data_IF_463431680588
#
_entry.id   IF_463431680588
#
_cell.length_a   1.000
_cell.length_b   1.000
_cell.length_c   1.000
_cell.angle_alpha   90.00
_cell.angle_beta   90.00
_cell.angle_gamma   90.00
#
_symmetry.space_group_name_H-M   'P 1'
#
loop_
_entity.id
_entity.type
_entity.pdbx_description
1 polymer ?
#
# COMPACT_ATOMS: atom_id res chain seq x y z
N UNK A 1 16.32 37.44 -9.06
CA UNK A 1 16.26 37.13 -7.76
C UNK A 1 15.86 34.83 -7.48
N UNK A 2 16.49 34.66 -6.97
CA UNK A 2 17.23 33.10 -6.85
C UNK A 2 15.92 33.30 -5.59
N UNK A 3 14.68 32.61 -5.39
CA UNK A 3 14.36 32.59 -4.43
C UNK A 3 14.47 31.33 -3.88
N UNK A 4 15.86 31.06 -2.63
CA UNK A 4 16.03 29.59 -2.28
C UNK A 4 14.85 28.93 -0.80
N UNK A 5 14.36 28.53 -1.07
CA UNK A 5 13.63 27.53 -0.71
C UNK A 5 14.17 26.99 0.49
N UNK A 6 14.15 26.96 2.03
CA UNK A 6 14.81 26.38 2.73
C UNK A 6 14.35 24.92 2.72
N UNK A 7 15.63 24.44 2.17
CA UNK A 7 15.07 22.96 2.60
C UNK A 7 14.42 22.03 3.16
N UNK A 8 14.06 22.38 4.24
CA UNK A 8 12.84 21.58 4.98
C UNK A 8 11.40 22.12 4.67
N UNK A 9 11.39 23.17 4.57
CA UNK A 9 10.43 23.91 3.67
C UNK A 9 9.83 23.01 2.28
N UNK A 10 10.68 23.14 1.04
CA UNK A 10 10.49 22.72 0.08
C UNK A 10 10.20 21.19 0.54
N UNK A 11 10.65 19.76 1.08
CA UNK A 11 9.85 19.00 1.38
C UNK A 11 8.74 18.91 2.32
N UNK A 12 8.48 19.53 2.94
CA UNK A 12 6.98 19.66 3.47
C UNK A 12 6.21 20.49 2.60
N UNK A 13 6.24 21.11 1.43
CA UNK A 13 5.21 21.86 0.42
C UNK A 13 5.26 20.44 -0.31
N UNK A 14 6.53 19.63 -1.03
CA UNK A 14 6.14 18.63 -1.64
C UNK A 14 5.18 17.38 -0.95
N UNK A 15 5.28 16.98 0.01
CA UNK A 15 4.18 16.60 1.11
C UNK A 15 2.94 16.87 0.82
N UNK A 16 2.80 18.28 1.35
CA UNK A 16 1.47 18.32 1.22
C UNK A 16 0.89 18.52 -0.07
N UNK A 17 1.55 19.25 -0.98
CA UNK A 17 1.00 18.88 -2.71
C UNK A 17 0.77 17.19 -2.68
N UNK A 18 1.93 16.43 -2.51
CA UNK A 18 1.39 14.90 -2.86
C UNK A 18 0.35 14.26 -1.66
N UNK A 19 0.27 14.85 -0.65
CA UNK A 19 -1.31 14.51 0.31
C UNK A 19 -2.73 15.30 -0.18
N UNK A 20 -2.48 16.52 -0.55
CA UNK A 20 -3.58 16.88 -1.23
C UNK A 20 -4.11 16.22 -2.52
N UNK A 21 -3.15 15.63 -3.25
CA UNK A 21 -3.17 14.98 -4.98
C UNK A 21 -3.88 13.71 -4.68
N UNK A 22 -3.57 13.09 -3.65
CA UNK A 22 -3.73 11.66 -3.07
C UNK A 22 -5.12 11.84 -2.33
N UNK A 23 -5.55 12.85 -1.91
CA UNK A 23 -6.82 13.16 -1.18
C UNK A 23 -7.91 13.47 -2.29
N UNK A 24 -7.79 14.03 -2.99
CA UNK A 24 -7.84 14.45 -3.79
C UNK A 24 -8.67 13.36 -5.28
N UNK A 25 -7.59 11.95 -5.44
CA UNK A 25 -7.58 11.49 -5.89
C UNK A 25 -8.78 10.47 -5.73
N UNK A 26 -8.84 9.83 -4.52
CA UNK A 26 -9.83 8.95 -3.48
C UNK A 26 -10.99 9.74 -3.47
N UNK A 27 -11.19 11.09 -3.27
CA UNK A 27 -12.31 11.92 -3.49
C UNK A 27 -13.20 11.57 -4.24
N UNK A 28 -12.78 11.83 -5.46
CA UNK A 28 -13.33 11.94 -6.93
C UNK A 28 -13.68 10.53 -7.31
N UNK A 29 -12.55 9.51 -7.45
CA UNK A 29 -12.66 8.23 -7.64
C UNK A 29 -13.49 7.31 -6.74
N UNK A 30 -13.58 7.06 -5.78
CA UNK A 30 -13.83 6.36 -4.87
C UNK A 30 -14.14 6.85 -3.51
N UNK A 31 -14.58 7.65 -2.86
CA UNK A 31 -15.16 8.14 -1.55
C UNK A 31 -15.85 7.26 -0.57
N UNK A 32 -16.40 6.17 -1.18
CA UNK A 32 -17.14 5.19 -0.29
C UNK A 32 -16.27 4.20 -0.01
N UNK A 33 -15.29 4.14 -0.73
CA UNK A 33 -15.03 2.65 -0.92
C UNK A 33 -13.70 2.47 0.83
N UNK A 34 -13.68 3.20 1.47
CA UNK A 34 -13.00 3.06 3.03
C UNK A 34 -14.18 2.85 3.99
N UNK A 35 -15.93 3.50 3.76
CA UNK A 35 -16.94 3.10 4.87
C UNK A 35 -17.11 1.68 4.36
N UNK A 36 -17.18 1.08 3.31
CA UNK A 36 -17.34 -0.66 2.83
C UNK A 36 -16.04 -0.79 3.42
N UNK A 37 -15.08 -0.65 3.16
CA UNK A 37 -13.86 -1.46 3.77
C UNK A 37 -14.23 -1.97 5.19
N UNK A 38 -14.85 -0.95 6.11
CA UNK A 38 -15.16 -0.65 7.56
C UNK A 38 -15.73 -1.91 8.02
N UNK A 39 -16.76 -2.21 7.03
CA UNK A 39 -17.63 -3.08 7.50
C UNK A 39 -17.04 -4.33 7.21
N UNK A 40 -16.08 -4.72 6.14
CA UNK A 40 -15.30 -5.81 6.35
C UNK A 40 -14.66 -6.02 7.15
N UNK A 41 -13.68 -5.20 7.54
CA UNK A 41 -12.47 -5.46 8.67
C UNK A 41 -12.65 -4.70 10.03
N UNK A 42 -13.39 -5.39 10.60
CA UNK A 42 -13.84 -5.27 11.73
C UNK A 42 -12.70 -5.52 12.90
N UNK A 43 -13.14 -4.60 14.27
CA UNK A 43 -11.64 -4.26 15.07
C UNK A 43 -12.58 -4.90 16.53
N UNK A 44 -12.10 -5.43 17.32
CA UNK A 44 -13.06 -5.88 18.45
C UNK A 44 -11.94 -5.61 19.83
N UNK A 45 -12.78 -4.88 20.34
CA UNK A 45 -12.30 -4.65 21.89
C UNK A 45 -12.24 -5.57 22.83
N UNK A 46 -11.21 -6.65 22.52
CA UNK A 46 -11.34 -7.84 23.85
C UNK A 46 -10.07 -8.16 23.61
N UNK A 47 -9.57 -8.88 24.62
CA UNK A 47 -7.92 -8.82 25.67
C UNK A 47 -7.60 -9.99 24.75
N UNK A 48 -8.53 -11.04 24.47
CA UNK A 48 -8.41 -11.94 23.84
C UNK A 48 -7.76 -12.25 22.14
N UNK A 49 -8.79 -11.45 21.71
CA UNK A 49 -8.51 -11.19 20.68
C UNK A 49 -7.60 -10.43 20.44
N UNK A 50 -7.21 -9.51 21.05
CA UNK A 50 -5.73 -8.57 20.69
C UNK A 50 -4.62 -9.06 21.08
N UNK A 51 -4.54 -9.83 22.37
CA UNK A 51 -3.47 -11.18 22.38
C UNK A 51 -3.19 -12.07 21.18
N UNK A 52 -4.40 -12.92 21.24
CA UNK A 52 -4.41 -14.07 19.66
C UNK A 52 -3.59 -13.16 18.66
N UNK A 53 -4.74 -12.16 17.80
CA UNK A 53 -3.71 -11.75 16.76
C UNK A 53 -2.12 -10.91 16.88
N UNK A 54 -1.93 -10.35 17.84
CA UNK A 54 -0.53 -9.82 18.42
C UNK A 54 0.46 -11.29 18.70
N UNK A 55 0.23 -12.50 18.49
CA UNK A 55 1.15 -13.41 18.96
C UNK A 55 1.32 -14.08 17.12
N UNK A 56 0.19 -13.79 16.23
CA UNK A 56 0.74 -14.49 14.96
C UNK A 56 1.66 -12.99 14.50
N UNK A 57 2.44 -13.86 13.35
CA UNK A 57 3.15 -13.37 12.44
C UNK A 57 2.04 -12.04 11.76
N UNK A 58 2.75 -10.97 11.71
CA UNK A 58 1.62 -10.04 10.80
C UNK A 58 0.68 -9.37 11.99
N UNK A 59 0.82 -9.99 13.19
CA UNK A 59 -0.44 -9.08 14.19
C UNK A 59 -0.78 -7.46 14.90
N UNK A 60 0.74 -7.15 14.82
CA UNK A 60 0.90 -5.31 15.05
C UNK A 60 0.04 -5.04 13.86
N UNK A 61 0.87 -5.01 12.49
CA UNK A 61 0.02 -4.10 11.43
C UNK A 61 -1.45 -4.56 11.15
N UNK A 62 -1.95 -5.66 11.32
CA UNK A 62 -3.21 -6.39 11.65
C UNK A 62 -4.23 -5.67 12.76
N UNK A 63 -3.64 -5.50 13.64
CA UNK A 63 -4.45 -4.44 14.68
C UNK A 63 -4.35 -3.23 14.44
N UNK A 64 -2.68 -2.63 14.05
CA UNK A 64 -3.02 -1.31 13.95
C UNK A 64 -3.70 -1.08 12.35
N UNK A 65 -4.36 -1.88 11.48
CA UNK A 65 -5.13 -1.23 10.39
C UNK A 65 -6.30 -1.08 10.94
N UNK A 66 -6.63 -3.03 11.60
CA UNK A 66 -8.34 -2.56 12.57
C UNK A 66 -8.61 -1.66 13.13
N UNK A 67 -7.47 -1.01 14.02
CA UNK A 67 -8.04 0.37 14.86
C UNK A 67 -8.28 1.69 13.96
N UNK A 68 -7.54 1.61 12.81
CA UNK A 68 -7.57 2.96 12.07
C UNK A 68 -8.33 3.08 10.85
N UNK A 69 -8.93 1.71 10.95
CA UNK A 69 -10.24 1.31 9.86
C UNK A 69 -11.76 1.64 10.63
N UNK A 70 -11.56 1.64 11.95
CA UNK A 70 -12.26 2.36 12.81
C UNK A 70 -12.92 3.56 12.50
N UNK A 71 -12.10 4.14 11.60
CA UNK A 71 -12.78 5.36 11.55
C UNK A 71 -13.19 6.14 10.17
N UNK A 72 -13.03 4.85 9.42
CA UNK A 72 -13.86 5.18 8.15
C UNK A 72 -15.10 5.01 8.03
N UNK A 73 -16.11 4.73 8.70
CA UNK A 73 -17.12 4.50 8.58
C UNK A 73 -17.50 6.64 8.43
N UNK A 74 -16.84 7.38 8.48
CA UNK A 74 -16.70 8.60 8.30
C UNK A 74 -15.86 8.90 6.50
N UNK A 75 -16.28 8.51 5.29
CA UNK A 75 -15.77 8.64 4.43
C UNK A 75 -14.23 9.44 4.12
N UNK A 76 -14.25 10.56 4.50
CA UNK A 76 -13.37 11.61 4.52
C UNK A 76 -12.36 11.57 5.77
N UNK A 77 -12.50 10.74 6.71
CA UNK A 77 -11.75 10.24 7.49
C UNK A 77 -10.52 9.44 7.21
N UNK A 78 -11.20 8.09 6.63
CA UNK A 78 -11.05 6.92 5.72
C UNK A 78 -9.17 7.78 4.65
N UNK A 79 -10.56 8.49 3.58
CA UNK A 79 -9.38 9.51 2.10
C UNK A 79 -8.26 10.06 3.24
N UNK A 80 -8.74 10.78 4.47
CA UNK A 80 -7.24 11.38 4.69
C UNK A 80 -6.08 10.73 5.48
N UNK A 81 -6.78 9.63 6.19
CA UNK A 81 -5.49 8.93 6.49
C UNK A 81 -4.66 8.04 5.60
N UNK A 82 -5.49 7.50 4.87
CA UNK A 82 -4.99 7.07 3.74
C UNK A 82 -3.77 8.04 2.70
N UNK A 83 -4.71 9.05 2.63
CA UNK A 83 -3.97 9.92 1.70
C UNK A 83 -2.37 10.38 2.83
N UNK A 84 -2.65 10.33 3.90
CA UNK A 84 -1.24 10.39 4.75
C UNK A 84 -0.24 9.47 4.47
N UNK A 85 -0.53 8.04 4.97
CA UNK A 85 -0.16 7.24 4.77
C UNK A 85 0.52 7.23 3.68
N UNK A 86 0.41 7.25 2.47
CA UNK A 86 0.42 6.71 1.01
C UNK A 86 2.16 8.40 1.13
N UNK A 87 1.15 9.05 1.31
CA UNK A 87 2.39 10.40 1.23
C UNK A 87 3.78 9.97 2.13
N UNK A 88 3.27 9.41 3.18
CA UNK A 88 4.14 9.25 3.75
C UNK A 88 5.59 8.12 3.48
N UNK A 89 4.71 7.08 2.48
CA UNK A 89 5.72 6.19 1.72
C UNK A 89 6.18 6.66 0.35
N UNK A 90 5.58 7.87 -0.20
CA UNK A 90 6.10 8.33 -1.55
C UNK A 90 7.79 9.17 -0.56
N UNK A 91 7.31 10.04 0.49
CA UNK A 91 8.47 10.79 0.92
C UNK A 91 9.45 9.55 1.55
N UNK A 92 9.51 8.53 2.07
CA UNK A 92 10.19 7.69 2.53
C UNK A 92 11.02 6.86 1.24
N UNK A 93 10.23 6.75 0.32
CA UNK A 93 11.07 5.83 -1.06
C UNK A 93 11.31 7.02 -1.48
N UNK A 94 11.08 8.10 -1.78
CA UNK A 94 12.00 9.18 -2.33
C UNK A 94 13.02 9.54 -1.89
N UNK A 95 13.01 9.35 -0.21
CA UNK A 95 14.37 9.45 0.92
C UNK A 95 15.40 8.08 0.51
N UNK A 96 14.51 7.00 0.30
CA UNK A 96 15.53 6.13 0.09
C UNK A 96 16.49 5.94 -1.02
N UNK A 97 15.35 6.24 -2.01
CA UNK A 97 16.03 6.40 -4.07
C UNK A 97 17.23 7.49 -3.94
N UNK A 98 17.32 8.50 -3.15
CA UNK A 98 17.98 9.83 -3.28
C UNK A 98 19.16 9.26 -2.39
N UNK A 99 19.16 8.67 -1.04
CA UNK A 99 20.24 8.23 -0.25
C UNK A 99 20.90 7.25 -0.86
N UNK A 100 20.20 6.23 -1.89
CA UNK A 100 21.33 5.15 -2.52
C UNK A 100 21.58 5.49 -3.32
N UNK A 101 21.09 6.11 -4.43
CA UNK A 101 21.34 6.32 -5.72
C UNK A 101 22.19 7.80 -5.03
N UNK A 102 22.23 8.22 -4.65
CA UNK A 102 23.31 9.65 -4.56
C UNK A 102 22.96 11.00 -5.33
N UNK A 103 21.56 10.65 -6.00
CA UNK A 103 21.10 11.90 -6.74
C UNK A 103 19.70 11.75 -6.50
N UNK A 104 18.98 13.04 -6.90
CA UNK A 104 17.10 12.99 -6.86
C UNK A 104 16.69 12.71 -8.10
N UNK A 105 17.22 12.42 -9.13
CA UNK A 105 16.59 12.17 -10.50
C UNK A 105 15.27 11.15 -10.52
N UNK A 106 14.76 10.49 -9.37
CA UNK A 106 13.92 9.19 -9.71
C UNK A 106 13.05 9.91 -8.86
N UNK A 107 12.99 10.70 -7.86
CA UNK A 107 11.72 11.46 -6.92
C UNK A 107 10.21 10.85 -7.87
N UNK A 108 10.30 11.54 -9.26
CA UNK A 108 9.03 10.93 -10.00
C UNK A 108 8.64 9.12 -10.16
N UNK A 109 9.67 8.33 -10.49
CA UNK A 109 9.21 7.25 -10.44
C UNK A 109 9.31 6.70 -8.96
N UNK A 110 9.18 7.70 -7.71
CA UNK A 110 8.75 7.00 -6.14
C UNK A 110 7.40 6.70 -6.23
N UNK A 111 6.52 7.27 -6.88
CA UNK A 111 5.24 7.48 -7.67
C UNK A 111 4.62 6.45 -7.74
N UNK A 112 5.55 5.62 -8.44
CA UNK A 112 4.25 4.36 -8.98
C UNK A 112 4.31 3.58 -8.19
N UNK A 113 4.85 2.64 -7.19
CA UNK A 113 4.60 1.88 -6.17
C UNK A 113 3.40 2.75 -5.22
N UNK A 114 3.39 3.68 -4.98
CA UNK A 114 2.64 4.37 -4.69
C UNK A 114 0.84 4.68 -4.97
N UNK A 115 0.86 4.56 -6.23
CA UNK A 115 0.04 4.42 -7.34
C UNK A 115 -0.47 3.34 -7.45
N UNK A 116 0.33 2.17 -7.35
CA UNK A 116 -0.15 0.56 -7.55
C UNK A 116 -0.81 0.46 -5.96
N UNK A 117 0.09 0.49 -4.77
CA UNK A 117 -0.95 0.84 -3.47
C UNK A 117 -2.43 1.67 -3.65
N UNK A 118 -2.55 2.59 -4.02
CA UNK A 118 -3.67 3.19 -4.46
C UNK A 118 -4.69 2.35 -5.03
N UNK A 119 -4.55 1.66 -6.16
CA UNK A 119 -5.59 0.92 -6.86
C UNK A 119 -5.63 -0.47 -6.38
N UNK A 120 -4.82 -1.14 -5.37
CA UNK A 120 -5.30 -1.88 -4.50
C UNK A 120 -6.07 -1.75 -3.47
N UNK A 121 -6.34 -0.05 -2.92
CA UNK A 121 -7.49 0.12 -2.35
C UNK A 121 -8.53 0.40 -2.67
N UNK A 122 -9.20 0.16 -3.85
CA UNK A 122 -10.23 -0.48 -5.05
C UNK A 122 -10.55 -1.43 -4.94
N UNK A 123 -9.52 -2.59 -4.77
CA UNK A 123 -9.71 -3.62 -4.60
C UNK A 123 -10.64 -4.14 -3.18
N UNK A 124 -11.93 -4.77 -3.38
CA UNK A 124 -12.83 -4.84 -2.17
C UNK A 124 -12.04 -6.02 -1.03
N UNK A 125 -11.26 -6.67 -1.86
CA UNK A 125 -10.46 -8.19 -1.07
C UNK A 125 -8.92 -7.45 -0.91
N UNK A 126 -8.67 -6.23 -1.01
CA UNK A 126 -7.12 -5.79 -0.62
C UNK A 126 -7.21 -5.51 1.33
N UNK A 127 -6.15 -6.21 2.24
CA UNK A 127 -6.42 -5.83 3.35
C UNK A 127 -5.56 -4.50 3.89
N UNK A 128 -5.99 -3.95 4.66
CA UNK A 128 -5.62 -2.32 4.65
C UNK A 128 -3.96 -2.75 5.45
N UNK A 129 -3.94 -3.70 6.34
CA UNK A 129 -2.51 -4.10 6.81
C UNK A 129 -1.53 -3.92 5.73
N UNK A 130 -1.91 -4.06 4.46
CA UNK A 130 -0.41 -4.59 3.39
C UNK A 130 -0.24 -3.16 2.83
N UNK A 131 -0.79 -1.97 3.11
CA UNK A 131 -0.22 -0.59 3.19
C UNK A 131 0.66 -0.34 4.61
N UNK A 132 0.12 -0.69 5.65
CA UNK A 132 1.12 -0.12 7.18
C UNK A 132 2.34 -1.35 6.79
N UNK A 133 2.02 -2.14 6.57
CA UNK A 133 3.59 -3.26 6.12
C UNK A 133 4.68 -2.75 5.41
N UNK A 134 4.29 -2.37 4.08
CA UNK A 134 4.78 -1.59 3.27
C UNK A 134 5.83 -0.63 3.44
N UNK A 135 4.59 0.63 4.12
CA UNK A 135 5.59 1.49 5.77
C UNK A 135 6.28 1.23 6.31
N UNK A 136 6.26 0.20 7.34
CA UNK A 136 7.29 -0.30 8.08
C UNK A 136 8.47 -0.76 7.25
N UNK A 137 8.26 -1.09 6.48
CA UNK A 137 9.04 -2.11 5.42
C UNK A 137 10.38 -1.05 4.82
N UNK A 138 9.45 0.60 4.35
CA UNK A 138 10.38 1.43 4.32
C UNK A 138 11.44 1.97 5.32
N UNK A 139 10.32 2.08 6.12
CA UNK A 139 11.67 2.88 7.65
C UNK A 139 12.69 1.38 7.85
N UNK A 140 12.49 0.35 7.96
CA UNK A 140 13.18 -0.38 8.15
C UNK A 140 14.47 -0.34 6.78
N UNK A 141 14.16 0.47 5.53
CA UNK A 141 15.03 0.50 4.72
C UNK A 141 15.98 1.92 5.01
N UNK A 142 15.24 2.94 5.38
CA UNK A 142 15.85 4.17 5.55
C UNK A 142 16.68 4.23 6.95
N UNK A 143 16.34 3.53 8.00
CA UNK A 143 17.77 2.90 9.09
C UNK A 143 18.82 2.26 8.46
N UNK A 144 18.40 1.35 7.72
CA UNK A 144 19.39 0.52 6.99
C UNK A 144 20.49 1.08 6.17
N UNK A 145 20.49 2.09 5.57
CA UNK A 145 21.15 2.92 4.87
C UNK A 145 21.67 4.34 5.58
N UNK A 146 21.20 4.53 7.10
CA UNK A 146 21.86 5.37 7.69
C UNK A 146 23.21 4.58 8.77
N UNK A 147 23.36 2.90 8.54
CA UNK A 147 24.42 2.61 8.54
C UNK A 147 25.75 2.40 8.03
N UNK A 148 27.19 2.72 9.10
CA UNK A 148 28.04 3.19 7.91
C UNK A 148 28.67 1.58 7.89
N UNK A 149 28.83 1.02 8.97
CA UNK A 149 29.53 -0.12 9.17
C UNK A 149 28.69 -1.27 8.78
N UNK A 150 29.31 -2.02 7.91
CA UNK A 150 28.77 -3.33 6.77
C UNK A 150 28.66 -4.32 8.23
N UNK A 151 29.00 -4.42 9.15
CA UNK A 151 28.75 -5.45 10.19
C UNK A 151 27.30 -5.04 10.83
N UNK A 152 27.67 -3.75 11.15
CA UNK A 152 26.30 -2.81 11.80
C UNK A 152 24.97 -3.32 11.01
N UNK A 153 25.57 -2.72 9.84
CA UNK A 153 24.11 -3.04 8.67
C UNK A 153 23.12 -4.79 9.04
N UNK A 154 24.18 -5.64 8.50
CA UNK A 154 23.94 -6.86 8.61
C UNK A 154 23.17 -7.22 9.91
N UNK A 155 23.66 -6.58 11.41
CA UNK A 155 23.55 -7.44 12.35
C UNK A 155 21.64 -6.37 12.36
N UNK A 156 22.05 -5.18 11.94
CA UNK A 156 20.79 -4.68 11.99
C UNK A 156 19.41 -5.54 11.07
N UNK A 157 19.84 -5.36 9.89
CA UNK A 157 19.45 -6.47 8.87
C UNK A 157 18.62 -7.41 9.19
N UNK A 158 19.38 -8.05 9.97
CA UNK A 158 18.88 -9.74 10.78
C UNK A 158 17.97 -9.90 11.75
N UNK A 159 18.18 -8.36 12.78
CA UNK A 159 17.27 -8.40 13.63
C UNK A 159 16.19 -8.06 12.78
N UNK A 160 15.75 -6.57 12.34
CA UNK A 160 14.86 -6.21 11.74
C UNK A 160 14.21 -6.95 10.59
N UNK A 161 14.46 -7.84 10.26
CA UNK A 161 13.99 -9.01 9.56
C UNK A 161 12.77 -9.85 10.09
N UNK A 162 13.82 -10.31 11.33
CA UNK A 162 13.12 -10.71 12.65
C UNK A 162 11.53 -10.14 13.07
N UNK A 163 11.90 -9.24 13.37
CA UNK A 163 11.20 -7.89 13.80
C UNK A 163 9.79 -7.77 13.05
N UNK A 164 10.22 -7.20 11.34
CA UNK A 164 9.51 -7.40 10.42
C UNK A 164 8.38 -8.99 9.97
N UNK A 165 9.55 -9.95 10.43
CA UNK A 165 8.19 -10.98 9.81
C UNK A 165 6.72 -10.55 11.20
N UNK A 166 7.65 -10.77 12.41
CA UNK A 166 6.65 -11.08 13.78
C UNK A 166 5.53 -10.00 13.91
N UNK A 167 5.88 -8.53 13.24
CA UNK A 167 5.24 -7.60 13.41
C UNK A 167 4.28 -7.16 11.93
N UNK A 168 4.29 -7.58 10.85
CA UNK A 168 4.11 -7.37 9.40
C UNK A 168 3.56 -8.58 8.44
N UNK A 169 4.30 -9.74 9.22
CA UNK A 169 3.99 -11.20 8.01
C UNK A 169 4.98 -10.84 6.71
N UNK A 170 4.85 -11.45 5.84
CA UNK A 170 5.18 -11.89 4.40
C UNK A 170 5.94 -10.13 3.89
N UNK A 171 5.70 -9.39 4.36
CA UNK A 171 6.45 -8.22 3.58
C UNK A 171 8.11 -8.05 4.11
N UNK A 172 8.58 -8.63 5.06
CA UNK A 172 9.72 -9.44 5.21
C UNK A 172 10.82 -9.84 3.80
N UNK A 173 9.41 -10.41 3.47
CA UNK A 173 10.62 -11.16 2.06
C UNK A 173 10.83 -10.14 0.82
N UNK A 174 9.92 -9.05 0.46
CA UNK A 174 9.75 -8.06 -0.21
C UNK A 174 11.26 -6.92 0.50
N UNK A 175 11.30 -6.78 1.74
CA UNK A 175 12.52 -6.68 2.44
C UNK A 175 13.88 -7.20 2.36
N UNK A 176 13.79 -7.91 2.17
CA UNK A 176 15.20 -9.04 2.37
C UNK A 176 15.84 -8.70 0.80
N UNK A 177 14.60 -8.83 -0.26
CA UNK A 177 14.88 -8.54 -1.72
C UNK A 177 15.08 -7.16 -1.76
N UNK A 178 14.54 -6.34 -1.58
CA UNK A 178 14.97 -4.77 -1.77
C UNK A 178 16.49 -4.82 -0.78
N UNK A 179 16.67 -4.84 0.17
CA UNK A 179 18.73 -5.20 0.65
C UNK A 179 19.07 -6.03 -0.02
N UNK A 180 18.87 -6.76 -0.61
CA UNK A 180 20.22 -8.02 -1.50
C UNK A 180 20.10 -7.15 -2.84
N UNK A 181 19.43 -6.28 -3.46
CA UNK A 181 19.68 -5.67 -4.12
C UNK A 181 20.40 -4.14 -4.01
N UNK A 182 19.94 -3.56 -2.66
CA UNK A 182 20.51 -2.28 -2.36
C UNK A 182 22.12 -2.78 -2.30
N UNK A 183 22.49 -3.97 -1.77
CA UNK A 183 23.86 -4.12 -1.16
C UNK A 183 24.78 -4.74 -2.02
N UNK A 184 23.89 -5.25 -3.29
CA UNK A 184 24.73 -5.78 -4.19
C UNK A 184 25.31 -4.46 -5.76
N UNK A 185 24.87 -3.39 -4.79
CA UNK A 185 25.35 -2.27 -5.84
C UNK A 185 25.99 -1.51 -4.73
N UNK A 186 25.78 -1.30 -3.37
CA UNK A 186 26.77 -0.70 -2.12
C UNK A 186 28.18 -1.72 -2.17
N UNK A 187 28.07 -2.67 -1.84
CA UNK A 187 29.63 -3.47 -1.64
C UNK A 187 29.09 -5.01 -1.91
N UNK A 188 29.15 -5.20 -3.70
CA UNK A 188 28.97 -6.18 -4.13
C UNK A 188 29.83 -7.64 -3.90
N UNK A 189 30.97 -7.18 -3.54
CA UNK A 189 32.20 -8.39 -2.64
C UNK A 189 31.76 -8.97 -1.02
N UNK A 190 30.67 -8.37 -0.42
CA UNK A 190 30.06 -9.05 0.56
C UNK A 190 28.39 -9.05 0.34
N UNK A 191 28.11 -8.81 -0.62
CA UNK A 191 26.29 -8.99 -0.90
C UNK A 191 26.08 -10.36 -0.57
N UNK A 192 26.57 -11.49 -0.60
CA UNK A 192 26.50 -12.58 -0.95
C UNK A 192 25.77 -13.42 0.95
N UNK A 193 26.46 -12.39 2.09
CA UNK A 193 26.18 -12.41 3.11
C UNK A 193 24.35 -12.62 3.41
N UNK A 194 24.39 -11.30 2.54
CA UNK A 194 22.70 -11.14 2.70
C UNK A 194 21.70 -12.04 2.28
N UNK A 195 22.31 -13.35 1.65
CA UNK A 195 21.28 -14.28 0.82
C UNK A 195 20.86 -15.40 2.19
N UNK A 196 22.09 -15.15 3.77
CA UNK A 196 21.12 -15.89 4.84
C UNK A 196 20.05 -15.19 5.15
N UNK A 197 19.98 -13.84 5.21
CA UNK A 197 18.07 -13.34 5.30
C UNK A 197 17.10 -14.04 4.65
N UNK A 198 17.58 -14.88 3.31
CA UNK A 198 15.93 -15.56 2.78
C UNK A 198 16.28 -16.96 3.56
N UNK A 199 17.34 -17.54 4.03
CA UNK A 199 16.92 -18.45 5.05
C UNK A 199 16.43 -18.14 6.34
N UNK A 200 16.74 -17.27 6.77
CA UNK A 200 15.80 -16.64 7.90
C UNK A 200 14.75 -16.07 7.74
N UNK A 201 14.49 -15.69 6.68
CA UNK A 201 13.08 -15.57 6.34
C UNK A 201 11.95 -16.99 5.93
N UNK A 202 12.42 -17.82 5.35
CA UNK A 202 12.72 -19.40 5.26
C UNK A 202 12.25 -20.45 6.40
N UNK A 203 12.87 -19.87 7.18
CA UNK A 203 12.36 -20.83 8.74
C UNK A 203 11.51 -20.21 9.14
N UNK A 204 11.44 -18.76 9.64
CA UNK A 204 10.52 -18.18 10.02
C UNK A 204 9.15 -18.50 9.44
N UNK A 205 8.87 -18.67 8.27
CA UNK A 205 7.85 -19.08 7.42
C UNK A 205 7.51 -20.18 7.19
N UNK A 206 8.55 -21.49 7.57
CA UNK A 206 8.46 -22.50 7.66
C UNK A 206 7.99 -22.81 9.11
N UNK A 207 8.55 -22.29 10.21
CA UNK A 207 7.45 -22.06 11.38
C UNK A 207 6.06 -21.49 11.54
N UNK A 208 5.49 -20.59 11.13
CA UNK A 208 4.81 -20.08 11.28
C UNK A 208 3.53 -21.28 10.30
N UNK A 209 3.67 -21.97 9.47
CA UNK A 209 3.36 -22.70 8.63
C UNK A 209 3.12 -23.91 9.53
N UNK A 210 3.92 -24.26 10.29
CA UNK A 210 3.93 -25.49 11.27
C UNK A 210 2.52 -25.47 12.44
N UNK A 211 3.18 -24.54 13.04
CA UNK A 211 1.94 -23.26 13.71
C UNK A 211 0.74 -23.21 13.15
N UNK A 212 0.80 -23.42 12.04
CA UNK A 212 -0.97 -23.57 11.57
C UNK A 212 -1.27 -22.12 11.63
N UNK A 213 -0.55 -20.79 11.53
CA UNK A 213 -0.75 -19.45 11.24
C UNK A 213 -1.16 -18.96 9.46
N UNK A 214 -0.49 -19.44 9.18
CA UNK A 214 -0.82 -19.60 7.21
C UNK A 214 -1.19 -20.73 6.81
N UNK A 215 -2.23 -21.15 5.80
CA UNK A 215 -2.49 -21.87 4.98
C UNK A 215 -1.52 -22.75 3.93
N UNK A 216 -0.84 -22.07 3.27
CA UNK A 216 -0.28 -21.67 2.41
C UNK A 216 1.39 -20.87 2.42
N UNK A 217 2.37 -21.11 1.57
CA UNK A 217 3.20 -20.66 1.09
C UNK A 217 3.58 -19.26 1.22
N UNK A 218 2.34 -18.73 -0.24
CA UNK A 218 2.38 -17.74 -0.71
C UNK A 218 1.71 -16.70 0.44
N UNK A 219 0.81 -17.08 1.31
CA UNK A 219 0.07 -16.29 2.91
C UNK A 219 1.76 -15.61 3.64
N UNK A 220 2.83 -16.84 3.53
CA UNK A 220 3.95 -16.22 4.73
C UNK A 220 4.90 -15.61 3.38
N UNK A 221 4.95 -15.57 1.87
CA UNK A 221 6.22 -15.34 1.88
C UNK A 221 5.58 -14.55 0.88
N UNK A 222 4.68 -13.89 0.18
CA UNK A 222 4.52 -13.25 -1.08
C UNK A 222 3.09 -12.49 -0.34
N UNK A 223 2.93 -11.30 -1.54
CA UNK A 223 1.89 -10.34 -1.17
C UNK A 223 0.32 -10.74 -1.04
N UNK A 224 -0.01 -11.92 -1.34
CA UNK A 224 -1.47 -12.87 -0.94
C UNK A 224 -1.21 -12.63 0.57
N UNK A 225 -0.59 -12.41 1.70
CA UNK A 225 -1.16 -12.11 2.86
C UNK A 225 -2.36 -11.37 2.70
N UNK A 226 -1.99 -10.35 2.23
CA UNK A 226 -2.76 -8.70 2.40
C UNK A 226 -3.90 -8.92 1.33
N UNK A 227 -4.02 -10.09 1.16
CA UNK A 227 -5.24 -10.04 0.61
C UNK A 227 -6.96 -11.39 1.05
N UNK A 228 -7.39 -11.15 1.04
CA UNK A 228 -8.68 -12.21 2.10
C UNK A 228 -8.21 -13.15 1.42
N UNK A 229 -8.13 -14.47 2.60
CA UNK A 229 -8.19 -15.67 2.52
C UNK A 229 -9.39 -16.53 1.42
N UNK A 230 -10.19 -16.06 1.63
CA UNK A 230 -11.76 -17.13 0.96
C UNK A 230 -11.60 -16.74 -0.15
N UNK A 231 -10.89 -15.48 -1.03
CA UNK A 231 -10.61 -15.46 -2.50
C UNK A 231 -9.60 -15.88 -3.17
N UNK A 232 -9.37 -16.73 -4.92
CA UNK A 232 -8.02 -16.57 -5.25
C UNK A 232 -7.41 -15.05 -5.54
N UNK A 233 -6.15 -14.73 -4.96
CA UNK A 233 -5.68 -13.10 -5.39
C UNK A 233 -5.29 -13.39 -6.84
N UNK A 234 -6.06 -12.12 -7.25
CA UNK A 234 -5.77 -11.48 -8.51
C UNK A 234 -4.23 -11.49 -8.73
N UNK A 235 -3.23 -11.66 -10.03
CA UNK A 235 -1.92 -10.85 -10.20
C UNK A 235 -1.77 -9.58 -9.23
N UNK A 236 -2.83 -9.01 -9.42
CA UNK A 236 -2.64 -6.98 -9.24
C UNK A 236 -2.16 -7.02 -7.81
N UNK A 237 -2.35 -7.85 -6.75
CA UNK A 237 -1.96 -7.66 -5.41
C UNK A 237 -0.33 -8.00 -5.48
N UNK A 238 0.55 -8.40 -6.46
CA UNK A 238 2.16 -8.60 -6.65
C UNK A 238 2.70 -6.95 -6.75
N UNK A 239 1.76 -6.46 -7.65
CA UNK A 239 1.80 -5.15 -8.60
C UNK A 239 2.55 -4.25 -7.79
N UNK A 240 2.64 -3.44 -6.66
CA UNK A 240 3.30 -2.79 -5.76
C UNK A 240 4.59 -3.49 -5.32
N UNK A 241 4.83 -4.91 -4.95
CA UNK A 241 6.36 -5.35 -4.66
C UNK A 241 7.08 -5.31 -6.03
N UNK A 242 6.42 -5.72 -7.40
CA UNK A 242 7.15 -5.88 -8.69
C UNK A 242 7.99 -4.39 -8.99
N UNK A 243 6.86 -3.74 -9.05
CA UNK A 243 7.10 -2.29 -9.29
C UNK A 243 8.34 -1.82 -8.39
N UNK A 244 8.40 -2.02 -6.99
CA UNK A 244 9.59 -1.60 -6.15
C UNK A 244 10.99 -2.22 -6.25
N UNK A 245 10.31 -3.70 -6.68
CA UNK A 245 11.95 -4.52 -7.01
C UNK A 245 12.05 -3.59 -8.78
N UNK A 246 11.34 -3.48 -9.30
CA UNK A 246 12.18 -3.05 -10.78
C UNK A 246 12.70 -1.74 -10.53
N UNK A 247 12.13 -0.80 -9.61
CA UNK A 247 12.23 0.59 -9.31
C UNK A 247 14.10 0.65 -8.55
N UNK A 248 13.80 -0.54 -8.07
CA UNK A 248 15.03 -0.72 -7.03
C UNK A 248 16.37 -1.27 -7.93
N UNK A 249 16.11 -2.04 -8.86
CA UNK A 249 17.07 -2.87 -9.50
C UNK A 249 17.11 -1.50 -11.04
N UNK A 250 16.42 -0.50 -11.26
CA UNK A 250 16.77 0.53 -12.24
C UNK A 250 17.29 1.82 -11.53
N UNK A 251 17.35 1.73 -10.32
CA UNK A 251 17.81 2.88 -9.54
C UNK A 251 19.03 2.54 -9.02
N UNK A 252 19.56 1.28 -9.15
CA UNK A 252 21.14 0.75 -9.51
C UNK A 252 21.80 1.32 -9.89
N UNK A 253 21.23 1.27 -11.60
CA UNK A 253 21.91 1.84 -12.71
C UNK A 253 22.07 3.45 -12.89
N UNK A 254 21.27 4.22 -11.88
CA UNK A 254 21.25 5.43 -12.32
C UNK A 254 22.04 5.63 -11.29
N UNK A 255 23.01 5.01 -10.36
CA UNK A 255 24.57 5.29 -9.96
C UNK A 255 25.35 5.82 -10.52
N UNK A 256 25.42 5.04 -11.94
CA UNK A 256 26.47 5.16 -12.77
C UNK A 256 26.56 6.13 -14.02
N UNK A 257 24.87 6.42 -14.07
CA UNK A 257 24.67 7.66 -14.73
C UNK A 257 25.63 8.88 -15.06
N UNK A 258 25.93 9.44 -15.83
CA UNK A 258 26.48 10.69 -15.98
C UNK A 258 25.99 12.19 -15.72
N UNK A 259 26.42 12.71 -14.95
CA UNK A 259 25.08 13.90 -14.08
C UNK A 259 25.46 14.94 -15.14
N UNK A 260 24.22 15.21 -16.47
CA UNK A 260 24.39 15.69 -17.64
C UNK A 260 22.81 16.82 -17.06
N UNK A 261 22.99 18.42 -17.40
CA UNK A 261 21.75 18.80 -17.46
C UNK A 261 20.49 18.15 -18.15
N UNK A 262 20.88 18.17 -19.63
CA UNK A 262 20.17 17.71 -20.87
C UNK A 262 19.67 16.27 -20.11
N UNK A 263 20.17 15.46 -20.20
CA UNK A 263 20.20 13.90 -19.77
C UNK A 263 19.22 13.64 -18.61
N UNK A 264 19.68 14.92 -17.84
CA UNK A 264 18.82 14.84 -16.12
C UNK A 264 17.07 15.52 -16.77
N UNK A 265 16.92 16.48 -17.32
CA UNK A 265 15.59 16.65 -17.50
C UNK A 265 14.54 15.82 -18.55
N UNK A 266 15.80 15.09 -19.76
CA UNK A 266 14.78 13.90 -20.41
C UNK A 266 14.70 12.94 -19.49
N UNK A 267 15.17 12.48 -18.75
CA UNK A 267 14.71 11.27 -17.80
C UNK A 267 13.61 11.50 -16.71
N UNK A 268 13.99 13.18 -15.92
CA UNK A 268 12.72 13.57 -15.34
C UNK A 268 11.13 13.15 -15.93
N UNK A 269 11.36 13.92 -17.78
CA UNK A 269 10.53 14.02 -18.21
C UNK A 269 9.08 12.38 -18.85
N UNK A 270 10.75 11.38 -18.80
CA UNK A 270 10.36 10.19 -19.12
C UNK A 270 9.69 9.32 -18.32
N UNK A 271 9.87 9.60 -17.17
CA UNK A 271 9.79 8.80 -15.62
C UNK A 271 8.05 9.70 -15.53
N UNK A 272 8.02 11.11 -16.14
CA UNK A 272 6.52 11.34 -15.45
C UNK A 272 5.71 11.25 -16.81
N UNK A 273 6.13 10.97 -18.05
CA UNK A 273 5.54 10.10 -18.67
C UNK A 273 4.80 8.79 -18.40
N UNK A 274 5.82 7.93 -18.04
CA UNK A 274 5.63 6.91 -17.42
C UNK A 274 4.83 6.84 -16.02
N UNK A 275 4.67 7.21 -15.26
CA UNK A 275 3.69 7.83 -13.82
C UNK A 275 2.23 8.17 -14.59
N UNK A 276 2.23 8.97 -15.75
CA UNK A 276 1.22 9.73 -16.37
C UNK A 276 0.23 8.22 -17.38
N UNK A 277 1.49 7.39 -17.58
CA UNK A 277 0.49 6.40 -18.88
C UNK A 277 0.24 5.43 -17.28
N UNK A 278 0.87 5.15 -16.89
CA UNK A 278 0.45 4.31 -15.32
C UNK A 278 -0.85 4.67 -14.61
N UNK A 279 -0.59 5.60 -14.42
CA UNK A 279 -2.30 6.18 -14.03
C UNK A 279 -3.02 5.78 -14.71
N UNK A 280 -3.07 6.09 -16.53
CA UNK A 280 -3.93 6.26 -17.01
C UNK A 280 -4.71 5.11 -17.70
N UNK A 281 -3.70 4.04 -17.57
CA UNK A 281 -3.88 2.68 -18.05
C UNK A 281 -4.84 1.86 -16.72
N UNK A 282 -3.94 2.26 -15.89
CA UNK A 282 -4.50 1.75 -14.56
C UNK A 282 -6.13 2.17 -14.12
N UNK A 283 -6.03 3.38 -14.33
CA UNK A 283 -7.81 3.75 -13.73
C UNK A 283 -8.79 2.62 -13.76
N UNK A 284 -8.83 2.89 -15.21
CA UNK A 284 -10.20 1.66 -15.67
C UNK A 284 -9.94 0.34 -15.82
N UNK A 285 -8.51 0.23 -15.59
CA UNK A 285 -8.74 -0.93 -15.04
C UNK A 285 -8.89 -2.10 -13.57
N UNK A 286 -8.40 -0.93 -12.84
CA UNK A 286 -8.71 -1.46 -11.00
C UNK A 286 -9.71 -0.09 -10.80
N UNK A 287 -10.57 0.74 -11.24
CA UNK A 287 -11.48 1.15 -10.58
C UNK A 287 -12.66 0.81 -11.69
N UNK A 288 -13.69 0.21 -10.79
CA UNK A 288 -14.98 -0.61 -11.31
C UNK A 288 -16.18 0.71 -11.17
N UNK A 289 -16.92 0.91 -12.20
CA UNK A 289 -18.05 2.19 -11.57
C UNK A 289 -18.70 1.19 -11.02
N UNK A 290 -19.33 0.35 -11.31
CA UNK A 290 -20.03 -0.71 -10.97
C UNK A 290 -20.00 -1.12 -9.24
N UNK A 291 -18.67 -1.36 -8.80
CA UNK A 291 -18.22 -1.16 -8.20
C UNK A 291 -17.91 -0.23 -6.69
N UNK A 292 -17.78 0.14 -7.41
CA UNK A 292 -17.51 1.96 -6.43
C UNK A 292 -19.31 2.70 -6.46
N UNK A 293 -20.01 2.22 -7.58
CA UNK A 293 -21.86 2.63 -7.44
C UNK A 293 -21.96 1.33 -5.83
N UNK A 294 -21.73 0.33 -5.93
CA UNK A 294 -22.04 -0.99 -4.94
C UNK A 294 -21.11 -0.09 -3.83
N UNK A 295 -20.17 -0.01 -3.50
CA UNK A 295 -19.97 0.79 -1.96
C UNK A 295 -20.70 1.58 -1.43
N UNK A 296 -20.93 2.44 -2.58
CA UNK A 296 -21.72 3.65 -2.08
C UNK A 296 -23.36 3.47 -1.50
N UNK A 297 -23.74 2.55 -2.11
CA UNK A 297 -25.42 2.08 -1.75
C UNK A 297 -25.17 0.96 -0.62
N UNK A 298 -23.99 0.31 0.06
CA UNK A 298 -23.62 -0.08 1.00
C UNK A 298 -24.10 0.85 2.19
N UNK A 299 -22.95 2.17 1.79
CA UNK A 299 -22.51 3.02 3.03
C UNK A 299 -23.81 3.93 2.84
N UNK A 300 -24.73 3.93 2.02
CA UNK A 300 -25.51 4.61 1.90
C UNK A 300 -27.10 3.34 3.52
N UNK A 301 -26.98 2.40 2.99
CA UNK A 301 -27.56 0.93 3.55
C UNK A 301 -27.47 1.50 5.29
N UNK A 302 -26.26 1.84 5.64
CA UNK A 302 -25.77 1.67 6.85
C UNK A 302 -26.30 2.63 7.61
N UNK A 303 -26.16 3.84 7.10
CA UNK A 303 -26.16 5.19 7.52
C UNK A 303 -28.02 5.40 7.30
N UNK A 304 -28.72 4.56 6.51
CA UNK A 304 -30.35 4.91 6.88
C UNK A 304 -30.83 5.67 5.42
N UNK A 305 -30.16 5.89 4.93
CA UNK A 305 -30.53 6.79 3.66
C UNK A 305 -30.91 6.56 2.61
N UNK A 306 -32.36 5.94 2.52
CA UNK A 306 -33.23 5.17 1.97
C UNK A 306 -33.55 5.85 1.17
N UNK A 307 -33.99 7.22 1.11
CA UNK A 307 -34.58 8.26 0.34
C UNK A 307 -33.36 8.51 -0.78
N UNK A 308 -31.94 8.50 -0.57
CA UNK A 308 -30.66 8.70 -1.21
C UNK A 308 -30.33 7.60 -1.94
N UNK A 309 -30.84 6.39 -1.96
CA UNK A 309 -30.53 5.23 -2.62
C UNK A 309 -31.67 5.01 -3.57
N UNK A 310 -32.68 5.39 -3.30
CA UNK A 310 -33.79 5.49 -4.86
C UNK A 310 -33.23 6.64 -5.37
N UNK A 311 -32.94 7.72 -4.89
CA UNK A 311 -32.58 8.22 -5.90
C UNK A 311 -31.46 8.34 -7.04
N UNK A 312 -30.68 7.66 -6.42
CA UNK A 312 -29.02 7.44 -6.49
C UNK A 312 -29.48 6.09 -8.01
N UNK A 313 -30.49 5.01 -7.70
CA UNK A 313 -30.84 3.90 -8.15
C UNK A 313 -31.60 4.29 -9.68
N UNK A 314 -32.18 5.23 -9.59
CA UNK A 314 -33.02 6.35 -11.03
C UNK A 314 -31.93 6.24 -12.23
N UNK A 315 -30.81 6.37 -11.93
CA UNK A 315 -30.10 6.88 -13.22
C UNK A 315 -29.05 5.58 -12.94
N UNK A 316 -29.09 4.72 -12.75
CA UNK A 316 -28.02 3.40 -13.08
C UNK A 316 -28.92 2.22 -13.63
N UNK A 317 -27.99 1.96 -14.87
CA UNK A 317 -29.33 0.86 -14.93
C UNK A 317 -28.97 -0.51 -13.92
N UNK A 318 -30.54 -1.03 -13.94
CA UNK A 318 -30.77 -2.06 -12.76
C UNK A 318 -29.99 -3.79 -13.64
N UNK A 319 -28.87 -3.22 -14.28
CA UNK A 319 -28.61 -5.09 -15.48
C UNK A 319 -27.74 -5.42 -13.58
N UNK A 320 -27.37 -5.01 -12.63
CA UNK A 320 -26.62 -5.55 -11.63
C UNK A 320 -27.17 -6.48 -10.46
N UNK A 321 -27.45 -7.49 -10.18
CA UNK A 321 -27.83 -8.00 -9.28
C UNK A 321 -28.34 -7.22 -7.74
N UNK A 322 -26.91 -7.07 -7.36
CA UNK A 322 -26.12 -6.32 -6.20
C UNK A 322 -27.03 -4.66 -6.10
N UNK A 323 -27.31 -4.42 -7.13
CA UNK A 323 -27.76 -2.26 -6.85
C UNK A 323 -29.53 -3.10 -6.86
N UNK A 324 -29.79 -4.20 -7.33
CA UNK A 324 -31.50 -4.41 -7.80
C UNK A 324 -31.78 -4.74 -6.08
N UNK A 325 -30.90 -5.59 -5.46
CA UNK A 325 -30.86 -5.85 -4.29
C UNK A 325 -31.10 -4.69 -3.01
N UNK A 326 -29.92 -4.06 -3.37
CA UNK A 326 -30.43 -2.63 -2.67
C UNK A 326 -31.38 -1.79 -2.80
N UNK A 327 -31.52 -1.52 -3.79
CA UNK A 327 -33.16 -0.47 -4.72
C UNK A 327 -34.22 -1.08 -3.41
N UNK A 328 -34.52 -2.61 -3.76
CA UNK A 328 -35.53 -3.50 -3.12
C UNK A 328 -35.24 -3.28 -1.66
N UNK A 329 -34.41 -3.40 -1.24
CA UNK A 329 -34.01 -2.94 0.20
C UNK A 329 -35.30 -1.39 0.78
N UNK A 330 -34.29 -0.70 0.12
CA UNK A 330 -34.66 0.03 0.50
C UNK A 330 -36.25 0.78 0.31
N UNK A 331 -36.95 0.23 -0.85
CA UNK A 331 -38.21 0.37 -1.03
C UNK A 331 -39.27 -0.77 0.28
N UNK A 332 -38.22 -1.29 0.14
CA UNK A 332 -38.94 -2.44 1.76
C UNK A 332 -38.85 -1.46 3.59
N UNK A 333 -37.77 -0.88 3.08
CA UNK A 333 -37.58 -0.22 4.51
C UNK A 333 -38.61 1.42 4.34
N UNK A 334 -39.23 1.98 3.32
CA UNK A 334 -40.33 3.00 3.05
C UNK A 334 -41.56 2.16 2.67
N UNK A 335 -41.70 1.08 2.91
CA UNK A 335 -42.97 0.29 2.56
C UNK A 335 -43.75 0.49 1.30
N UNK A 336 -43.15 0.84 0.50
CA UNK A 336 -43.20 1.33 -1.16
C UNK A 336 -43.26 -0.12 -2.34
N UNK A 337 -42.71 -0.92 -1.84
CA UNK A 337 -42.41 -2.50 -2.12
C UNK A 337 -43.98 -2.73 -3.24
N UNK A 338 -45.14 -2.32 -2.80
CA UNK A 338 -45.98 -3.09 -3.54
C UNK A 338 -46.81 -1.92 -4.28
N UNK A 339 -46.20 -0.65 -4.18
CA UNK A 339 -46.42 0.50 -5.43
C UNK A 339 -45.99 0.64 -6.47
#
# INVERSE_FOLDING_TARGET
>A
MKISIPKPLGLFLAWMFTFIAISSFFYIMGAYNFCYLEQWQTFVYDSSYVSNTFMQPGGLVQLTAGFLIQFFHMPIAGILITAFLLSAIFLLMTHILKRWTGNNLLWPSALLPVVALAFMHFNTNYLYEGTLAFLLMLVGLTFHLCIRSTISRFIYSLCYTVFLFATAGSIASLYVTLLIIIEAFITPKKCAIYLLLILVVYLLAQYALWEGWFGEWKHALLADAYFTRRLPAGSAIHLPWGISIGLFLVGGLFRYLPNKPNLNRALLIIQGIVVGVFLYQGAPQYISKDNETFKELTCLIDNGQWDAIIDRCKDIPMTNLLHQNCFNLAFAEKDCLLQ
#
